data_IF_882258258673
#
_entry.id   IF_882258258673
#
_cell.length_a   1.000
_cell.length_b   1.000
_cell.length_c   1.000
_cell.angle_alpha   90.00
_cell.angle_beta   90.00
_cell.angle_gamma   90.00
#
_symmetry.space_group_name_H-M   'P 1'
#
loop_
_entity.id
_entity.type
_entity.pdbx_description
1 polymer ?
#
# COMPACT_ATOMS: atom_id res chain seq x y z
N UNK A 1 -14.87 6.73 -16.19
CA UNK A 1 -14.84 7.15 -14.81
C UNK A 1 -14.15 6.05 -14.10
N UNK A 2 -13.74 6.72 -13.01
CA UNK A 2 -12.80 6.26 -12.00
C UNK A 2 -13.79 5.47 -10.74
N UNK A 3 -13.12 4.38 -10.53
CA UNK A 3 -14.03 3.02 -9.52
C UNK A 3 -13.04 2.77 -8.55
N UNK A 4 -13.01 2.02 -7.77
CA UNK A 4 -12.31 1.38 -6.41
C UNK A 4 -11.68 0.76 -7.01
N UNK A 5 -12.24 -0.24 -7.95
CA UNK A 5 -11.24 -1.82 -9.11
C UNK A 5 -10.25 -1.06 -9.60
N UNK A 6 -10.19 -0.13 -11.02
CA UNK A 6 -9.68 0.84 -11.60
C UNK A 6 -8.30 1.21 -11.03
N UNK A 7 -8.71 2.23 -9.69
CA UNK A 7 -7.95 3.14 -8.57
C UNK A 7 -6.42 2.01 -8.12
N UNK A 8 -7.00 0.91 -7.43
CA UNK A 8 -6.47 -0.22 -7.13
C UNK A 8 -5.67 -0.69 -7.99
N UNK A 9 -5.98 -1.09 -9.35
CA UNK A 9 -5.29 -1.47 -10.52
C UNK A 9 -4.12 -0.29 -10.91
N UNK A 10 -4.51 0.55 -10.88
CA UNK A 10 -3.10 1.84 -10.85
C UNK A 10 -2.36 1.82 -10.07
N UNK A 11 -2.59 2.02 -8.71
CA UNK A 11 -1.75 1.80 -7.23
C UNK A 11 -0.59 0.25 -7.39
N UNK A 12 -1.37 -0.82 -7.98
CA UNK A 12 -0.94 -2.04 -8.08
C UNK A 12 0.49 -1.92 -9.17
N UNK A 13 0.17 -1.32 -10.70
CA UNK A 13 1.28 -1.15 -11.95
C UNK A 13 1.90 -0.12 -11.70
N UNK A 14 1.52 1.04 -10.93
CA UNK A 14 2.68 2.16 -10.19
C UNK A 14 3.95 1.83 -9.22
N UNK A 15 2.95 0.23 -8.20
CA UNK A 15 4.40 0.14 -7.57
C UNK A 15 5.20 -0.83 -8.12
N UNK A 16 4.59 -1.82 -9.14
CA UNK A 16 5.57 -2.77 -9.77
C UNK A 16 5.80 -2.39 -10.90
N UNK A 17 5.44 -1.32 -11.40
CA UNK A 17 6.66 -0.62 -12.38
C UNK A 17 8.05 0.20 -12.00
N UNK A 18 7.82 0.27 -10.72
CA UNK A 18 8.71 1.33 -9.84
C UNK A 18 9.96 0.08 -9.05
N UNK A 19 9.20 -1.17 -8.63
CA UNK A 19 9.72 -2.25 -8.09
C UNK A 19 8.92 -3.48 -8.02
N UNK A 20 9.24 -4.01 -9.54
CA UNK A 20 8.95 -5.66 -9.76
C UNK A 20 8.72 -6.43 -8.47
N UNK A 21 9.33 -6.63 -7.63
CA UNK A 21 9.56 -7.40 -6.62
C UNK A 21 8.77 -7.04 -5.30
N UNK A 22 8.16 -5.74 -5.45
CA UNK A 22 7.60 -5.60 -3.91
C UNK A 22 5.50 -5.94 -4.09
N UNK A 23 5.88 -6.57 -2.91
CA UNK A 23 4.26 -6.83 -2.61
C UNK A 23 3.78 -5.92 -1.88
N UNK A 24 2.29 -5.70 -2.74
CA UNK A 24 1.48 -4.64 -2.64
C UNK A 24 0.24 -5.17 -1.64
N UNK A 25 -0.05 -4.51 -0.68
CA UNK A 25 -1.18 -4.98 0.49
C UNK A 25 -2.23 -3.77 0.61
N UNK A 26 -3.32 -3.72 0.30
CA UNK A 26 -4.80 -3.48 0.73
C UNK A 26 -5.06 -3.69 2.08
N UNK A 27 -5.31 -2.54 2.67
CA UNK A 27 -5.54 -2.84 3.90
C UNK A 27 -7.03 -2.23 4.97
N UNK A 28 -7.06 -2.16 5.46
CA UNK A 28 -8.06 -1.20 6.24
C UNK A 28 -9.57 -1.18 6.00
N UNK A 29 -10.29 -0.16 5.92
CA UNK A 29 -11.45 0.20 5.37
C UNK A 29 -11.79 -0.57 3.85
N UNK A 30 -10.73 -0.45 3.29
CA UNK A 30 -11.17 -0.95 1.99
C UNK A 30 -11.07 -2.25 2.05
N UNK A 31 -10.22 -2.73 2.37
CA UNK A 31 -10.16 -4.50 2.34
C UNK A 31 -11.12 -5.02 2.77
N UNK A 32 -11.57 -4.04 4.13
CA UNK A 32 -12.78 -4.65 5.01
C UNK A 32 -13.91 -4.40 4.21
N UNK A 33 -14.37 -3.50 3.38
CA UNK A 33 -15.49 -3.75 2.50
C UNK A 33 -16.44 -2.53 3.53
N UNK A 34 -16.02 -1.72 4.00
CA UNK A 34 -16.89 -1.08 5.18
C UNK A 34 -16.51 0.94 5.38
N UNK A 35 -15.78 0.49 3.84
CA UNK A 35 -15.00 2.33 3.53
C UNK A 35 -16.44 3.15 3.32
N UNK A 36 -16.09 4.14 3.44
CA UNK A 36 -16.94 5.55 2.91
C UNK A 36 -16.17 6.12 2.08
N UNK A 37 -17.40 7.02 0.97
CA UNK A 37 -16.74 7.81 0.25
C UNK A 37 -15.16 8.50 0.67
N UNK A 38 -15.68 9.13 1.96
CA UNK A 38 -13.99 9.63 2.31
C UNK A 38 -13.14 8.86 3.23
N UNK A 39 -13.02 7.73 2.76
CA UNK A 39 -11.88 7.10 3.74
C UNK A 39 -11.08 7.03 2.83
N UNK A 40 -9.89 7.00 2.95
CA UNK A 40 -8.32 6.83 2.72
C UNK A 40 -8.47 5.08 2.13
N UNK A 41 -7.53 4.92 1.16
CA UNK A 41 -7.22 3.65 0.62
C UNK A 41 -5.61 3.63 1.03
N UNK A 42 -5.78 2.48 1.71
CA UNK A 42 -4.68 2.17 2.89
C UNK A 42 -3.34 1.68 2.58
N UNK A 43 -2.64 1.46 1.84
CA UNK A 43 -1.63 0.42 1.20
C UNK A 43 -0.13 0.23 1.81
N UNK A 44 0.02 -0.57 2.19
CA UNK A 44 1.34 -1.33 2.83
C UNK A 44 1.97 -1.94 1.43
N UNK A 45 3.39 -1.30 0.98
CA UNK A 45 4.05 -1.95 0.22
C UNK A 45 5.44 -2.60 0.98
N UNK A 46 5.64 -3.97 0.47
CA UNK A 46 6.95 -4.48 1.11
C UNK A 46 8.20 -4.95 0.16
N UNK A 47 9.11 -4.47 0.29
CA UNK A 47 10.05 -4.26 -0.81
C UNK A 47 11.43 -5.31 -0.37
N UNK A 48 12.00 -6.11 -1.03
CA UNK A 48 12.49 -7.19 -1.09
C UNK A 48 14.19 -6.16 -0.73
N UNK A 49 14.74 -6.19 0.16
CA UNK A 49 15.60 -5.09 0.69
C UNK A 49 15.82 -5.45 2.36
N UNK A 50 16.82 -5.60 2.80
CA UNK A 50 16.93 -5.31 4.23
C UNK A 50 16.35 -4.38 5.03
N UNK A 51 16.28 -3.42 4.16
CA UNK A 51 15.51 -1.94 5.02
C UNK A 51 15.21 -1.26 3.93
N UNK A 52 14.57 -0.75 4.42
CA UNK A 52 13.27 0.91 3.64
C UNK A 52 14.01 1.96 3.94
N UNK A 53 14.58 2.82 3.16
CA UNK A 53 15.02 3.78 3.36
C UNK A 53 14.45 5.03 2.84
N UNK A 54 14.23 6.27 3.09
CA UNK A 54 13.47 7.31 2.90
C UNK A 54 13.34 7.82 1.70
N UNK A 55 14.56 7.15 0.93
CA UNK A 55 14.76 6.95 -0.75
C UNK A 55 13.50 6.14 -1.27
N UNK A 56 13.63 4.95 -0.83
CA UNK A 56 12.14 4.17 -1.20
C UNK A 56 11.11 4.41 -0.81
N UNK A 57 10.59 4.99 0.17
CA UNK A 57 9.46 5.39 0.92
C UNK A 57 9.22 6.50 -0.19
N UNK A 58 9.97 7.61 -0.50
CA UNK A 58 9.44 8.51 -1.78
C UNK A 58 9.16 7.51 -3.32
N UNK A 59 10.53 6.99 -3.16
CA UNK A 59 10.49 6.37 -4.94
C UNK A 59 8.95 5.84 -4.81
N UNK A 60 8.30 5.28 -4.13
CA UNK A 60 7.18 4.26 -3.95
C UNK A 60 6.06 4.91 -3.97
N UNK A 61 6.14 6.27 -3.38
CA UNK A 61 4.77 6.52 -2.54
C UNK A 61 4.64 8.05 -3.61
N UNK A 62 5.64 8.81 -4.24
CA UNK A 62 5.29 10.16 -5.00
C UNK A 62 4.30 9.85 -6.29
N UNK A 63 4.86 8.65 -7.04
CA UNK A 63 3.76 8.32 -8.07
C UNK A 63 2.26 7.65 -7.56
N UNK A 64 2.20 7.09 -6.74
CA UNK A 64 0.40 6.91 -5.87
C UNK A 64 0.19 8.45 -5.50
N UNK A 65 0.79 9.29 -5.10
CA UNK A 65 0.39 10.92 -4.76
C UNK A 65 -0.35 11.29 -6.85
N UNK A 66 0.19 11.13 -7.57
CA UNK A 66 0.28 11.71 -8.89
C UNK A 66 -1.69 11.05 -8.93
N UNK A 67 -1.67 9.57 -8.83
CA UNK A 67 -3.40 9.27 -9.13
C UNK A 67 -4.07 10.10 -7.90
N UNK A 68 -3.36 10.20 -6.99
CA UNK A 68 -4.67 10.52 -5.90
C UNK A 68 -4.80 12.10 -6.43
N UNK A 69 -4.30 12.95 -6.74
CA UNK A 69 -4.37 14.69 -7.24
C UNK A 69 -5.60 13.74 -8.72
N UNK A 70 -5.32 12.99 -9.48
CA UNK A 70 -5.83 12.75 -10.70
C UNK A 70 -7.38 12.51 -10.44
N UNK A 71 -7.28 11.70 -9.56
CA UNK A 71 -8.24 11.44 -9.07
C UNK A 71 -9.73 11.50 -7.88
N UNK A 72 -8.95 12.52 -7.38
CA UNK A 72 -9.17 12.18 -5.79
C UNK A 72 -9.49 11.53 -4.56
N UNK A 73 -8.94 10.27 -5.27
CA UNK A 73 -9.33 9.35 -3.97
C UNK A 73 -8.05 9.71 -3.36
N UNK A 74 -7.69 9.77 -1.79
CA UNK A 74 -6.81 9.81 -0.96
C UNK A 74 -6.07 8.36 -0.85
N UNK A 75 -4.70 8.58 -1.23
CA UNK A 75 -4.12 6.63 -0.89
C UNK A 75 -2.81 7.29 0.34
N UNK A 76 -3.28 6.40 1.46
CA UNK A 76 -2.13 6.60 2.08
C UNK A 76 -1.04 5.49 1.70
N UNK A 77 0.44 5.41 1.46
CA UNK A 77 1.01 4.48 1.22
C UNK A 77 2.14 4.05 2.78
N UNK A 78 2.63 3.44 2.67
CA UNK A 78 3.68 2.66 3.93
C UNK A 78 4.83 1.73 3.16
N UNK A 79 5.38 1.97 3.29
CA UNK A 79 6.68 1.51 3.06
C UNK A 79 7.59 0.87 3.89
N UNK A 80 7.87 -0.39 4.19
CA UNK A 80 8.74 -1.41 4.69
C UNK A 80 9.23 -2.26 3.91
N UNK A 81 10.60 -2.81 4.72
CA UNK A 81 11.32 -3.75 4.23
C UNK A 81 10.28 -5.09 4.40
N UNK A 82 10.25 -6.19 3.40
CA UNK A 82 9.90 -7.10 3.87
C UNK A 82 10.61 -7.84 4.57
N UNK A 83 11.81 -7.74 5.22
CA UNK A 83 12.88 -8.99 6.08
C UNK A 83 11.76 -8.21 7.20
N UNK A 84 11.73 -6.74 7.42
CA UNK A 84 11.74 -6.13 9.01
C UNK A 84 10.11 -6.61 9.03
N UNK A 85 9.25 -6.50 7.95
CA UNK A 85 8.00 -6.29 8.39
C UNK A 85 8.11 -8.06 9.05
N UNK A 86 8.65 -8.58 8.30
CA UNK A 86 8.34 -10.65 8.75
C UNK A 86 9.04 -10.80 10.24
N UNK A 87 9.95 -9.77 10.77
CA UNK A 87 10.50 -10.25 12.15
C UNK A 87 10.55 -9.36 12.63
N UNK A 88 10.54 -8.08 12.30
CA UNK A 88 10.08 -7.04 13.58
C UNK A 88 9.02 -6.43 14.20
N UNK A 89 8.06 -6.61 13.11
CA UNK A 89 6.50 -6.20 13.12
C UNK A 89 5.85 -6.84 13.39
N UNK A 90 6.25 -8.19 12.96
CA UNK A 90 5.10 -9.39 13.93
C UNK A 90 4.49 -9.41 15.39
N UNK A 91 5.23 -8.86 16.10
CA UNK A 91 4.77 -8.59 17.58
C UNK A 91 3.40 -7.64 17.73
N UNK A 92 3.53 -6.57 16.61
CA UNK A 92 2.48 -5.16 16.72
C UNK A 92 0.84 -5.64 16.44
N UNK A 93 0.13 -4.71 16.89
CA UNK A 93 -0.88 -5.14 16.56
C UNK A 93 -1.15 -4.51 15.14
N UNK A 94 -0.94 -3.70 14.21
CA UNK A 94 -0.66 -3.26 13.29
C UNK A 94 -0.45 -4.48 12.05
N UNK A 95 0.67 -5.09 12.35
CA UNK A 95 0.94 -6.26 12.32
C UNK A 95 -0.23 -7.46 11.68
N UNK A 96 -0.78 -7.59 13.23
CA UNK A 96 -2.29 -8.96 13.21
C UNK A 96 -3.37 -8.44 12.41
N UNK A 97 -3.37 -6.75 12.47
CA UNK A 97 -4.73 -6.54 11.84
C UNK A 97 -4.76 -6.55 10.06
N UNK A 98 -3.22 -6.16 9.59
CA UNK A 98 -2.65 -6.70 8.25
C UNK A 98 -2.73 -7.98 7.67
N UNK A 99 -2.82 -8.75 8.57
CA UNK A 99 -2.40 -10.40 8.45
C UNK A 99 -4.30 -11.01 8.34
N UNK A 100 -5.15 -10.33 8.95
CA UNK A 100 -6.19 -11.02 9.35
C UNK A 100 -6.99 -10.53 8.03
N UNK A 101 -6.96 -9.06 7.75
CA UNK A 101 -7.85 -8.41 6.59
C UNK A 101 -7.14 -7.86 5.25
N UNK A 102 -5.74 -7.80 4.91
CA UNK A 102 -5.23 -7.58 4.10
C UNK A 102 -5.74 -8.64 2.80
N UNK A 103 -5.33 -7.46 1.76
CA UNK A 103 -5.27 -8.00 0.25
C UNK A 103 -3.93 -8.11 -0.85
N UNK A 104 -3.76 -8.77 -0.64
CA UNK A 104 -3.06 -9.04 -1.83
C UNK A 104 -3.27 -8.57 -2.95
N UNK A 105 -2.54 -7.26 -3.87
CA UNK A 105 -3.12 -6.95 -5.20
C UNK A 105 -2.27 -7.77 -6.03
#
# INVERSE_FOLDING_TARGET
MDNKDSILQRIKKSVKTTDPDATVILYGSYARGDNRSDSDIDILVLIDKDKATRDDQKRIAYPLYDIEFETGFVISPIVFSKKVWETKHIITPFYENVTKEGMVL
#
